data_IF_144828417895
#
_entry.id   IF_144828417895
#
_cell.length_a   1.000
_cell.length_b   1.000
_cell.length_c   1.000
_cell.angle_alpha   90.00
_cell.angle_beta   90.00
_cell.angle_gamma   90.00
#
_symmetry.space_group_name_H-M   'P 1'
#
loop_
_entity.id
_entity.type
_entity.pdbx_description
1 polymer ?
#
# COMPACT_ATOMS: atom_id res chain seq x y z
N UNK A 1 -11.88 -12.65 -17.23
CA UNK A 1 -11.77 -11.97 -16.60
C UNK A 1 -11.69 -11.86 -15.19
N UNK A 2 -10.67 -11.54 -14.82
CA UNK A 2 -11.09 -11.20 -13.52
C UNK A 2 -12.02 -10.24 -12.66
N UNK A 3 -12.61 -10.44 -11.77
CA UNK A 3 -13.64 -9.69 -11.63
C UNK A 3 -13.25 -8.11 -10.92
N UNK A 4 -12.14 -8.36 -10.21
CA UNK A 4 -11.37 -7.23 -9.90
C UNK A 4 -11.11 -6.55 -10.54
N UNK A 5 -10.59 -6.84 -11.59
CA UNK A 5 -10.04 -5.96 -12.85
C UNK A 5 -11.31 -4.71 -13.56
N UNK A 6 -12.53 -6.36 -13.81
CA UNK A 6 -13.66 -5.34 -14.18
C UNK A 6 -14.25 -4.22 -13.54
N UNK A 7 -13.70 -4.94 -11.58
CA UNK A 7 -14.60 -3.66 -11.01
C UNK A 7 -13.81 -2.07 -11.44
N UNK A 8 -12.22 -1.93 -11.62
CA UNK A 8 -11.55 -0.77 -11.82
C UNK A 8 -11.48 -0.25 -13.01
N UNK A 9 -11.92 -1.34 -13.90
CA UNK A 9 -12.05 -0.67 -15.56
C UNK A 9 -13.43 0.69 -15.69
N UNK A 10 -14.32 -0.16 -14.84
CA UNK A 10 -15.88 0.76 -14.78
C UNK A 10 -15.59 1.77 -13.84
N UNK A 11 -14.64 1.71 -12.83
CA UNK A 11 -14.89 3.09 -11.85
C UNK A 11 -13.76 3.58 -12.28
N UNK A 12 -13.58 5.05 -11.93
CA UNK A 12 -13.02 6.10 -12.48
C UNK A 12 -11.98 6.30 -11.16
N UNK A 13 -10.86 5.42 -10.89
CA UNK A 13 -10.04 5.31 -9.88
C UNK A 13 -9.01 6.68 -10.72
N UNK A 14 -8.48 7.13 -9.51
CA UNK A 14 -7.31 8.05 -9.64
C UNK A 14 -6.46 7.86 -8.53
N UNK A 15 -4.90 7.78 -8.95
CA UNK A 15 -3.89 7.52 -8.28
C UNK A 15 -3.22 8.62 -7.82
N UNK A 16 -2.61 8.49 -7.10
CA UNK A 16 -1.66 9.94 -6.22
C UNK A 16 -1.00 9.45 -5.10
N UNK A 17 0.10 10.40 -4.92
CA UNK A 17 1.24 10.05 -3.84
C UNK A 17 1.92 8.89 -4.11
N UNK A 18 2.39 8.53 -5.39
CA UNK A 18 2.89 7.40 -5.87
C UNK A 18 4.69 7.90 -5.61
N UNK A 19 5.00 6.86 -5.03
CA UNK A 19 6.86 6.86 -4.25
C UNK A 19 7.15 5.76 -4.25
N UNK A 20 8.57 5.80 -4.48
CA UNK A 20 9.55 4.34 -4.04
C UNK A 20 10.05 4.80 -2.95
N UNK A 21 10.27 3.26 -1.88
CA UNK A 21 10.84 3.00 -1.11
C UNK A 21 12.24 2.28 -1.23
N UNK A 22 13.19 2.46 -0.93
CA UNK A 22 14.38 2.29 -1.10
C UNK A 22 14.96 1.64 0.36
N UNK A 23 14.22 0.40 1.00
CA UNK A 23 15.01 0.60 2.52
C UNK A 23 16.05 -0.57 2.43
N UNK A 24 16.57 -0.54 3.32
CA UNK A 24 18.06 -1.37 3.48
C UNK A 24 17.83 -1.99 5.16
N UNK A 25 17.81 -3.35 5.24
CA UNK A 25 17.85 -4.24 6.36
C UNK A 25 18.65 -3.38 7.61
N UNK A 26 18.22 -3.61 8.68
CA UNK A 26 17.08 -3.93 9.18
C UNK A 26 16.08 -2.64 9.02
N UNK A 27 14.85 -2.60 8.79
CA UNK A 27 13.89 -1.88 8.63
C UNK A 27 12.57 -2.23 9.11
N UNK A 28 11.84 -1.53 9.46
CA UNK A 28 10.25 -1.91 9.15
C UNK A 28 9.09 -0.57 9.34
N UNK A 29 8.19 -0.29 8.73
CA UNK A 29 7.50 0.77 8.55
C UNK A 29 6.15 -0.11 8.76
N UNK A 30 4.70 0.90 9.47
CA UNK A 30 3.77 1.04 9.68
C UNK A 30 2.89 1.64 9.07
N UNK A 31 1.98 1.43 8.65
CA UNK A 31 0.42 2.38 7.90
C UNK A 31 -0.67 2.06 9.00
N UNK A 32 -0.82 3.04 9.21
CA UNK A 32 -1.85 3.38 10.68
C UNK A 32 -3.41 3.41 9.91
N UNK A 33 -4.80 2.73 10.44
CA UNK A 33 -6.12 3.15 10.23
C UNK A 33 -5.94 4.81 9.67
N UNK A 34 -6.58 5.08 8.27
CA UNK A 34 -6.87 6.45 7.90
C UNK A 34 -8.01 6.65 8.79
N UNK A 35 -7.86 7.84 9.38
CA UNK A 35 -9.15 7.95 10.21
C UNK A 35 -9.18 9.58 9.94
N UNK A 36 -8.35 10.72 9.37
CA UNK A 36 -9.08 11.48 8.41
C UNK A 36 -8.87 11.64 7.04
N UNK A 37 -9.84 12.77 6.83
CA UNK A 37 -10.18 13.31 5.24
C UNK A 37 -8.43 13.65 4.67
N UNK A 38 -8.13 12.85 3.79
CA UNK A 38 -7.08 13.49 2.71
C UNK A 38 -7.14 14.06 1.79
N UNK A 39 -6.58 15.37 1.57
CA UNK A 39 -6.15 16.42 0.35
C UNK A 39 -5.64 15.90 -1.01
N UNK A 40 -6.30 15.67 -2.02
CA UNK A 40 -5.61 15.04 -3.67
C UNK A 40 -4.61 16.53 -3.65
N UNK A 41 -3.92 16.64 -5.14
CA UNK A 41 -2.94 17.20 -4.77
C UNK A 41 -4.07 18.65 -5.86
N UNK A 42 -5.34 17.95 -6.06
CA UNK A 42 -6.05 18.82 -7.16
C UNK A 42 -6.54 19.39 -6.05
N UNK A 43 -6.73 19.52 -4.65
CA UNK A 43 -7.57 20.17 -3.64
C UNK A 43 -9.07 19.62 -3.32
N UNK A 44 -8.88 18.29 -3.97
CA UNK A 44 -10.30 17.68 -3.68
C UNK A 44 -10.19 16.64 -1.61
N UNK A 45 -10.82 17.05 -1.26
CA UNK A 45 -11.21 16.20 -0.30
C UNK A 45 -11.53 14.89 0.19
N UNK A 46 -11.00 13.88 -0.05
CA UNK A 46 -11.39 12.61 0.04
C UNK A 46 -11.31 11.94 1.57
N UNK A 47 -12.76 11.30 1.50
CA UNK A 47 -13.07 10.52 2.50
C UNK A 47 -12.48 9.29 3.04
N UNK A 48 -11.83 9.08 4.16
CA UNK A 48 -11.25 7.94 4.38
C UNK A 48 -11.83 6.33 3.65
N UNK A 49 -13.11 6.47 3.53
CA UNK A 49 -13.98 5.86 2.85
C UNK A 49 -13.26 5.42 1.63
N UNK A 50 -13.59 6.61 0.73
CA UNK A 50 -13.29 6.26 -0.43
C UNK A 50 -12.01 6.36 -1.00
N UNK A 51 -10.67 6.12 0.25
CA UNK A 51 -9.37 6.14 -0.31
C UNK A 51 -8.81 4.50 -0.14
N UNK A 52 -8.20 3.98 -0.89
CA UNK A 52 -6.97 2.86 -0.59
C UNK A 52 -5.57 3.16 -0.83
N UNK A 53 -5.07 2.50 -0.19
CA UNK A 53 -3.50 2.41 -0.35
C UNK A 53 -3.00 1.22 -1.10
N UNK A 54 -2.11 1.19 -1.99
CA UNK A 54 -1.42 -0.08 -2.40
C UNK A 54 0.07 0.05 -2.83
N UNK A 55 0.75 -0.64 -2.36
CA UNK A 55 2.16 -1.13 -2.60
C UNK A 55 2.44 -2.56 -3.26
N UNK A 56 3.69 -2.21 -3.74
CA UNK A 56 3.90 -3.18 -5.03
C UNK A 56 5.46 -3.49 -4.72
N UNK A 57 6.14 -4.72 -4.35
CA UNK A 57 7.63 -5.00 -4.17
C UNK A 57 7.94 -5.35 -5.37
N UNK A 58 9.03 -4.18 -5.74
CA UNK A 58 9.54 -4.28 -6.89
C UNK A 58 10.70 -4.76 -6.78
N UNK A 59 11.40 -5.16 -5.86
CA UNK A 59 13.07 -5.58 -5.51
C UNK A 59 12.78 -6.05 -3.87
N UNK A 60 13.81 -7.83 -3.85
CA UNK A 60 13.96 -8.14 -2.65
C UNK A 60 12.55 -8.80 -1.42
N UNK A 61 13.21 -9.07 -0.23
CA UNK A 61 11.91 -10.08 0.11
C UNK A 61 11.69 -9.08 1.26
N UNK A 62 9.73 -9.32 1.69
CA UNK A 62 9.50 -8.71 3.33
C UNK A 62 8.86 -9.35 3.77
N UNK A 63 8.64 -8.99 4.68
CA UNK A 63 7.32 -9.67 5.74
C UNK A 63 5.94 -8.71 5.76
N UNK A 64 4.61 -8.97 5.70
CA UNK A 64 3.19 -8.33 5.66
C UNK A 64 3.03 -8.69 6.68
N UNK A 65 2.51 -7.90 7.80
CA UNK A 65 1.66 -8.24 8.93
C UNK A 65 0.03 -6.68 8.80
N UNK A 66 -1.05 -7.87 9.15
CA UNK A 66 -2.19 -7.03 8.55
C UNK A 66 -2.97 -7.34 9.82
N UNK A 67 -3.42 -6.02 9.49
CA UNK A 67 -4.77 -6.55 11.17
C UNK A 67 -5.67 -7.01 10.81
N UNK A 68 -5.97 -8.51 11.71
CA UNK A 68 -7.00 -9.33 11.58
C UNK A 68 -6.28 -10.29 10.97
N UNK A 69 -4.97 -10.61 10.83
CA UNK A 69 -4.36 -11.59 9.97
C UNK A 69 -3.32 -12.16 10.81
N UNK A 70 -3.59 -13.25 11.39
CA UNK A 70 -2.80 -13.43 13.04
C UNK A 70 -1.28 -13.58 12.34
N UNK A 71 -0.56 -14.63 11.08
CA UNK A 71 0.75 -14.63 10.73
C UNK A 71 0.68 -13.57 9.81
N UNK A 72 1.98 -13.76 9.65
CA UNK A 72 3.06 -12.71 8.95
C UNK A 72 2.76 -13.14 7.48
N UNK A 73 2.85 -12.30 6.35
CA UNK A 73 2.75 -13.04 4.72
C UNK A 73 4.12 -12.21 4.50
N UNK A 74 4.89 -13.84 3.63
CA UNK A 74 5.75 -13.16 2.90
C UNK A 74 5.71 -12.71 1.80
N UNK A 75 6.12 -11.72 1.60
CA UNK A 75 6.56 -11.11 0.24
C UNK A 75 7.69 -11.01 -1.11
N UNK A 76 7.57 -11.62 -1.62
CA UNK A 76 8.55 -11.22 -3.27
C UNK A 76 8.77 -10.55 -4.10
N UNK A 77 9.68 -10.17 -4.86
CA UNK A 77 9.58 -9.13 -6.09
C UNK A 77 7.96 -9.73 -7.00
N UNK A 78 7.48 -8.84 -7.36
CA UNK A 78 6.17 -8.28 -8.10
C UNK A 78 5.22 -8.84 -7.24
N UNK A 79 4.84 -9.31 -6.02
CA UNK A 79 3.93 -9.37 -4.94
C UNK A 79 3.12 -8.04 -4.66
N UNK A 80 2.23 -7.89 -5.39
CA UNK A 80 1.36 -6.48 -4.38
C UNK A 80 0.58 -6.88 -3.67
N UNK A 81 0.07 -5.58 -3.18
CA UNK A 81 -1.42 -5.58 -2.45
C UNK A 81 -2.00 -4.40 -2.21
N UNK A 82 -3.42 -4.36 -1.77
CA UNK A 82 -4.17 -3.34 -1.91
C UNK A 82 -5.04 -3.34 -0.32
N UNK A 83 -4.83 -1.95 0.09
CA UNK A 83 -5.63 -1.93 1.21
C UNK A 83 -6.79 -0.99 1.40
N UNK A 84 -7.86 -1.47 1.45
CA UNK A 84 -9.56 -0.56 1.37
C UNK A 84 -9.41 -0.27 2.79
N UNK A 85 -10.58 1.08 2.97
CA UNK A 85 -11.20 1.44 4.31
C UNK A 85 -9.84 1.28 5.24
N UNK A 86 -9.06 1.84 5.27
CA UNK A 86 -8.00 2.24 6.55
C UNK A 86 -7.30 0.73 7.04
N UNK A 87 -7.34 -0.09 6.68
CA UNK A 87 -6.60 -1.37 7.39
C UNK A 87 -5.28 -1.37 7.38
N UNK A 88 -4.90 -1.36 8.93
CA UNK A 88 -3.57 -1.17 10.37
C UNK A 88 -2.49 -2.33 8.75
N UNK A 89 -1.49 -1.88 8.76
CA UNK A 89 0.02 -3.04 7.84
C UNK A 89 0.83 -2.76 8.59
N UNK A 90 2.23 -3.28 8.83
CA UNK A 90 3.44 -3.34 8.98
C UNK A 90 3.98 -3.94 7.61
N UNK A 91 5.06 -3.50 7.44
CA UNK A 91 6.24 -4.26 6.65
C UNK A 91 7.35 -3.94 6.73
N UNK A 92 7.95 -4.85 6.82
CA UNK A 92 9.38 -5.58 7.75
C UNK A 92 10.34 -6.47 6.75
N UNK A 93 11.52 -6.09 7.51
CA UNK A 93 12.59 -7.19 6.24
C UNK A 93 12.31 -8.42 7.08
N UNK A 94 12.79 -8.22 8.67
CA UNK A 94 11.96 -9.25 9.16
C UNK A 94 11.11 -9.63 10.31
N UNK A 95 10.68 -10.68 10.37
CA UNK A 95 9.19 -10.93 11.30
C UNK A 95 9.47 -10.20 13.15
N UNK A 96 11.02 -10.14 13.31
CA UNK A 96 11.52 -9.47 14.88
C UNK A 96 11.64 -8.00 14.50
N UNK A 97 11.84 -7.18 13.57
CA UNK A 97 12.16 -5.52 13.43
C UNK A 97 11.33 -5.20 13.74
N UNK A 98 11.39 -4.63 14.55
CA UNK A 98 10.34 -2.71 15.05
C UNK A 98 10.22 -2.22 14.02
N UNK A 99 8.99 -1.83 13.70
CA UNK A 99 8.36 -0.85 13.20
C UNK A 99 9.12 0.47 13.60
N UNK A 100 9.60 0.94 12.95
CA UNK A 100 10.28 2.32 13.63
C UNK A 100 9.57 3.70 12.97
N UNK A 101 8.75 3.72 11.82
CA UNK A 101 8.59 4.86 10.78
C UNK A 101 7.18 4.46 10.35
N UNK A 102 6.26 5.69 9.98
CA UNK A 102 5.42 5.58 9.57
C UNK A 102 5.22 5.98 7.83
N UNK A 103 4.72 5.33 6.78
CA UNK A 103 4.76 5.17 5.60
C UNK A 103 4.29 6.89 5.58
N UNK A 104 3.67 7.74 6.45
CA UNK A 104 3.28 8.95 6.19
C UNK A 104 4.47 10.02 6.38
N UNK A 105 5.55 9.43 7.50
CA UNK A 105 7.02 10.17 7.96
C UNK A 105 7.85 9.87 6.98
N UNK A 106 7.70 8.49 6.02
CA UNK A 106 8.96 8.25 5.44
C UNK A 106 8.66 9.32 3.76
N UNK A 107 7.96 9.21 3.36
CA UNK A 107 6.57 9.96 2.58
C UNK A 107 7.07 11.22 2.54
N UNK A 108 7.13 11.77 3.71
CA UNK A 108 7.81 13.78 4.16
C UNK A 108 8.81 14.02 3.99
N UNK A 109 10.12 12.87 3.83
CA UNK A 109 11.28 12.73 3.28
C UNK A 109 11.22 12.38 2.24
N UNK A 110 10.82 12.18 1.62
CA UNK A 110 10.73 11.59 -0.01
C UNK A 110 11.36 12.57 -1.06
N UNK A 111 12.49 12.62 -1.36
CA UNK A 111 12.97 13.50 -2.48
C UNK A 111 12.84 12.68 -3.81
N UNK A 112 12.24 13.96 -4.89
CA UNK A 112 12.20 13.42 -6.32
C UNK A 112 11.12 11.76 -6.05
N UNK A 113 10.49 12.20 -5.14
CA UNK A 113 9.24 10.74 -5.00
C UNK A 113 10.52 9.26 -4.54
N UNK A 114 11.20 9.44 -4.57
CA UNK A 114 12.37 8.59 -3.45
C UNK A 114 12.32 9.33 -1.82
N UNK A 115 12.30 7.93 -1.14
CA UNK A 115 12.53 7.76 0.03
C UNK A 115 13.52 6.43 0.26
N UNK A 116 14.89 7.31 1.07
CA UNK A 116 15.50 5.87 1.70
C UNK A 116 15.45 6.09 3.14
N UNK A 117 15.38 4.73 3.66
CA UNK A 117 15.65 4.24 4.70
C UNK A 117 16.01 3.08 4.95
N UNK A 118 16.76 2.61 6.63
CA UNK A 118 17.35 1.43 7.22
C UNK A 118 18.40 1.53 7.79
N UNK A 119 18.93 0.22 7.79
CA UNK A 119 20.14 0.08 8.67
C UNK A 119 21.34 -0.32 7.59
N UNK A 120 21.38 -0.34 6.06
CA UNK A 120 22.35 -0.14 5.33
C UNK A 120 22.98 -1.98 4.71
N UNK A 121 21.81 -2.64 5.23
CA UNK A 121 21.97 -4.05 4.60
C UNK A 121 21.11 -4.43 3.51
N UNK A 122 20.86 -5.97 3.34
CA UNK A 122 19.91 -5.72 2.05
C UNK A 122 18.86 -5.36 1.63
N UNK A 123 18.69 -4.56 0.03
CA UNK A 123 17.91 -3.67 -0.24
C UNK A 123 16.36 -4.49 -0.76
N UNK A 124 15.44 -3.76 -0.11
CA UNK A 124 14.17 -3.79 -0.58
C UNK A 124 13.64 -2.98 -1.71
N UNK A 125 13.07 -2.72 -2.50
CA UNK A 125 12.72 -1.55 -3.19
C UNK A 125 11.10 -1.58 -3.52
N UNK A 126 9.94 -0.76 -2.62
CA UNK A 126 8.58 -0.73 -2.60
C UNK A 126 8.38 0.23 -3.38
N UNK A 127 7.21 0.10 -4.10
CA UNK A 127 6.27 1.40 -4.83
C UNK A 127 4.79 1.51 -4.39
N UNK A 128 5.10 2.36 -3.81
CA UNK A 128 3.77 2.21 -2.77
C UNK A 128 2.44 3.97 -2.94
N UNK A 129 1.27 4.01 -3.56
CA UNK A 129 0.77 4.75 -3.24
C UNK A 129 -0.47 4.96 -2.93
N UNK A 130 -1.83 5.95 -3.12
CA UNK A 130 -2.97 5.85 -2.78
C UNK A 130 -4.02 6.20 -4.29
N UNK A 131 -5.11 5.46 -3.84
CA UNK A 131 -6.19 5.19 -4.74
C UNK A 131 -7.08 6.12 -4.22
N UNK A 132 -8.22 7.14 -5.28
CA UNK A 132 -9.13 7.35 -5.19
C UNK A 132 -10.31 7.14 -5.98
N UNK A 133 -11.58 6.77 -5.46
CA UNK A 133 -12.75 6.04 -6.37
C UNK A 133 -13.51 7.30 -6.28
N UNK A 134 -14.01 7.20 -7.43
CA UNK A 134 -15.00 8.50 -7.90
C UNK A 134 -16.01 7.96 -7.21
N UNK A 135 -17.04 8.87 -6.25
CA UNK A 135 -18.44 8.33 -5.65
C UNK A 135 -19.75 8.50 -7.03
N UNK A 136 -19.52 9.15 -7.76
CA UNK A 136 -20.43 9.89 -8.79
C UNK A 136 -21.34 8.55 -9.51
N UNK A 137 -20.01 7.28 -9.48
CA UNK A 137 -20.71 6.29 -10.47
C UNK A 137 -21.35 5.62 -9.84
N UNK A 138 -21.66 4.88 -8.31
CA UNK A 138 -22.39 4.04 -7.69
C UNK A 138 -21.88 3.70 -6.43
N UNK A 139 -22.81 2.91 -5.62
CA UNK A 139 -22.83 2.95 -4.22
C UNK A 139 -21.29 2.66 -4.04
N UNK A 140 -20.82 2.91 -2.65
CA UNK A 140 -19.53 3.09 -2.47
C UNK A 140 -18.99 1.45 -2.72
N UNK A 141 -18.40 1.54 -4.03
CA UNK A 141 -17.61 -0.01 -4.29
C UNK A 141 -16.53 0.05 -3.39
N UNK A 142 -15.77 0.43 -2.60
CA UNK A 142 -14.80 0.44 -1.63
C UNK A 142 -15.68 -0.56 -0.14
N UNK A 143 -17.64 -0.66 -0.25
CA UNK A 143 -17.57 -1.08 0.72
C UNK A 143 -17.85 -2.99 0.45
N UNK A 144 -17.75 -3.08 -0.94
CA UNK A 144 -18.13 -4.39 -1.63
C UNK A 144 -16.36 -4.89 -2.09
N UNK A 145 -15.64 -4.15 -1.98
CA UNK A 145 -14.22 -4.06 -1.48
C UNK A 145 -13.67 -5.21 -0.24
N UNK A 146 -12.89 -6.30 -0.21
CA UNK A 146 -12.35 -6.64 0.87
C UNK A 146 -11.39 -5.67 1.35
N UNK A 147 -11.40 -5.32 2.72
CA UNK A 147 -10.48 -4.91 3.19
C UNK A 147 -9.09 -4.87 2.84
N UNK A 148 -8.63 -5.40 2.24
CA UNK A 148 -6.90 -6.13 1.99
C UNK A 148 -7.28 -7.30 0.77
N UNK A 149 -6.07 -7.00 0.07
CA UNK A 149 -6.38 -7.91 -1.54
C UNK A 149 -4.83 -8.08 -1.85
N UNK A 150 -4.48 -9.35 -1.94
CA UNK A 150 -2.69 -9.55 -2.06
C UNK A 150 -2.98 -10.55 -3.41
N UNK A 151 -2.38 -10.04 -4.44
CA UNK A 151 -1.71 -10.63 -5.27
C UNK A 151 -0.30 -11.21 -5.27
N UNK A 152 -0.62 -12.24 -5.79
CA UNK A 152 0.88 -12.37 -5.89
C UNK A 152 1.58 -12.79 -7.04
N UNK A 153 2.88 -12.43 -7.56
CA UNK A 153 3.47 -12.49 -8.35
C UNK A 153 2.98 -13.60 -9.70
N UNK A 154 3.15 -14.52 -9.07
CA UNK A 154 2.97 -15.82 -9.56
C UNK A 154 0.90 -16.28 -10.34
N UNK A 155 0.54 -15.21 -9.54
CA UNK A 155 -0.86 -15.36 -9.96
C UNK A 155 -0.75 -14.35 -11.15
N UNK A 156 -0.37 -13.12 -11.31
CA UNK A 156 -0.36 -12.12 -12.55
C UNK A 156 0.55 -12.97 -13.50
N UNK A 157 0.67 -13.81 -13.66
CA UNK A 157 1.33 -14.32 -14.96
C UNK A 157 0.66 -15.34 -15.45
N UNK A 158 -0.70 -15.91 -15.11
CA UNK A 158 -1.57 -16.61 -15.42
C UNK A 158 -3.00 -15.82 -16.78
#
# INVERSE_FOLDING_TARGET
MDPITDIFRTMHVTAFGLHRLEATAPWGVKQEKQTEEKVTPSDKKISPTDLAHFAMLSRGNCWLSVQGIPEPIPLTGGDCFLLARGTSIVLRDSPRTRPRWSFREIGAKANNNVAHYGGGGAPTTIVCGSLSFDRASVKPITQLLPSFILIKAEQART
#
